data_IF_114160946750
#
_entry.id   IF_114160946750
#
_cell.length_a   1.000
_cell.length_b   1.000
_cell.length_c   1.000
_cell.angle_alpha   90.00
_cell.angle_beta   90.00
_cell.angle_gamma   90.00
#
_symmetry.space_group_name_H-M   'P 1'
#
loop_
_entity.id
_entity.type
_entity.pdbx_description
1 polymer ?
#
# COMPACT_ATOMS: atom_id res chain seq x y z
N UNK A 1 -37.89 5.92 -26.49
CA UNK A 1 -36.78 5.53 -27.15
C UNK A 1 -35.76 6.08 -26.85
N UNK A 2 -34.85 6.10 -25.97
CA UNK A 2 -33.99 5.89 -25.43
C UNK A 2 -32.38 5.09 -26.58
N UNK A 3 -31.65 6.52 -26.12
CA UNK A 3 -30.29 6.09 -27.09
C UNK A 3 -29.29 6.97 -26.19
N UNK A 4 -29.15 6.03 -25.03
CA UNK A 4 -27.84 6.00 -23.56
C UNK A 4 -26.47 5.63 -25.45
N UNK A 5 -26.45 6.40 -25.49
CA UNK A 5 -24.63 6.30 -26.42
C UNK A 5 -23.73 7.08 -26.12
N UNK A 6 -22.66 6.64 -25.19
CA UNK A 6 -21.26 7.68 -24.98
C UNK A 6 -20.30 6.29 -24.05
N UNK A 7 -20.06 5.57 -23.92
CA UNK A 7 -18.58 5.89 -24.71
C UNK A 7 -17.06 6.02 -24.03
N UNK A 8 -16.91 4.29 -23.37
CA UNK A 8 -15.82 4.27 -22.80
C UNK A 8 -14.99 5.00 -21.83
N UNK A 9 -14.56 4.64 -20.81
CA UNK A 9 -13.13 4.13 -21.39
C UNK A 9 -13.07 2.83 -21.29
N UNK A 10 -12.91 2.03 -21.90
CA UNK A 10 -12.04 -0.27 -21.46
C UNK A 10 -10.92 0.09 -20.89
N UNK A 11 -10.74 -0.34 -19.93
CA UNK A 11 -9.55 -0.15 -19.15
C UNK A 11 -9.12 -1.54 -19.18
N UNK A 12 -8.44 -1.43 -20.46
CA UNK A 12 -7.07 -2.42 -20.62
C UNK A 12 -6.29 -1.74 -21.07
N UNK A 13 -5.47 -1.48 -19.54
CA UNK A 13 -4.32 -1.21 -19.25
C UNK A 13 -3.16 -2.49 -18.22
N UNK A 14 -2.71 -3.38 -18.85
CA UNK A 14 -2.22 -4.42 -17.99
C UNK A 14 -0.93 -3.93 -17.43
N UNK A 15 -0.60 -3.42 -16.68
CA UNK A 15 0.79 -2.97 -16.62
C UNK A 15 1.16 -3.05 -14.92
N UNK A 16 1.33 -4.46 -14.51
CA UNK A 16 2.43 -4.41 -13.54
C UNK A 16 2.89 -4.29 -12.22
N UNK A 17 1.89 -4.94 -11.25
CA UNK A 17 2.58 -5.20 -10.01
C UNK A 17 2.65 -4.30 -9.18
N UNK A 18 2.35 -2.86 -9.93
CA UNK A 18 2.30 -1.74 -8.43
C UNK A 18 0.78 -1.19 -8.94
N UNK A 19 -0.28 -1.88 -9.31
CA UNK A 19 -1.85 -1.34 -9.55
C UNK A 19 -1.67 0.18 -8.41
N UNK A 20 -1.97 1.26 -9.02
CA UNK A 20 -1.38 2.35 -8.49
C UNK A 20 -3.01 2.46 -7.41
N UNK A 21 -2.98 1.62 -6.36
CA UNK A 21 -3.88 1.38 -5.04
C UNK A 21 -4.71 3.08 -5.18
N UNK A 22 -5.92 3.18 -5.19
CA UNK A 22 -6.87 3.92 -5.35
C UNK A 22 -7.65 4.24 -4.43
N UNK A 23 -8.59 5.03 -3.77
CA UNK A 23 -9.31 4.95 -2.32
C UNK A 23 -10.30 4.35 -2.97
N UNK A 24 -11.07 3.85 -2.21
CA UNK A 24 -11.72 3.03 -2.31
C UNK A 24 -13.58 3.72 -2.58
N UNK A 25 -13.32 5.11 -2.46
CA UNK A 25 -14.23 5.86 -2.93
C UNK A 25 -14.69 6.29 -4.14
N UNK A 26 -15.83 6.32 -4.65
CA UNK A 26 -16.03 6.27 -5.77
C UNK A 26 -15.35 7.81 -6.50
N UNK A 27 -15.07 8.12 -7.33
CA UNK A 27 -14.51 9.37 -8.08
C UNK A 27 -12.87 9.83 -7.60
N UNK A 28 -12.81 9.11 -6.31
CA UNK A 28 -12.02 9.50 -6.01
C UNK A 28 -10.45 9.03 -6.51
N UNK A 29 -9.53 10.16 -7.01
CA UNK A 29 -8.26 9.75 -7.45
C UNK A 29 -7.06 9.85 -6.31
N UNK A 30 -7.36 9.67 -5.61
CA UNK A 30 -6.00 10.35 -4.08
C UNK A 30 -5.61 8.37 -3.67
N UNK A 31 -4.28 8.82 -3.40
CA UNK A 31 -3.75 7.19 -3.06
C UNK A 31 -3.81 6.73 -1.52
N UNK A 32 -4.54 5.91 -1.67
CA UNK A 32 -5.18 5.69 0.01
C UNK A 32 -3.55 4.85 1.01
N UNK A 33 -4.02 5.05 1.67
CA UNK A 33 -3.24 5.21 2.83
C UNK A 33 -2.97 4.97 4.19
N UNK A 34 -4.50 4.71 4.78
CA UNK A 34 -4.89 4.22 5.86
C UNK A 34 -5.83 2.96 4.97
N UNK A 35 -6.24 1.79 6.14
CA UNK A 35 -6.89 0.63 6.26
C UNK A 35 -6.43 -0.40 7.50
N UNK A 36 -7.08 -1.26 7.56
CA UNK A 36 -7.23 -1.65 9.09
C UNK A 36 -5.77 -2.70 9.51
N UNK A 37 -5.80 -2.61 10.42
CA UNK A 37 -4.98 -3.52 10.72
C UNK A 37 -4.40 -5.11 10.69
N UNK A 38 -3.90 -4.73 9.76
CA UNK A 38 -3.23 -6.52 9.32
C UNK A 38 -3.42 -6.46 7.14
N UNK A 39 -4.06 -5.51 7.34
CA UNK A 39 -4.90 -5.09 5.71
C UNK A 39 -4.05 -4.30 5.06
N UNK A 40 -4.17 -4.36 3.79
CA UNK A 40 -3.42 -2.99 2.62
C UNK A 40 -4.44 -2.02 2.59
N UNK A 41 -3.65 -0.62 2.65
CA UNK A 41 -4.50 0.45 2.38
C UNK A 41 -5.71 0.65 1.71
N UNK A 42 -6.81 1.05 2.27
CA UNK A 42 -8.15 0.92 1.01
C UNK A 42 -8.09 2.68 1.27
N UNK A 43 -8.14 3.56 2.26
CA UNK A 43 -8.83 4.63 1.97
C UNK A 43 -7.44 5.64 2.11
N UNK A 44 -7.79 6.84 1.28
CA UNK A 44 -7.20 8.02 1.62
C UNK A 44 -7.24 8.30 2.96
N UNK A 45 -6.28 9.79 3.44
CA UNK A 45 -6.46 10.13 4.52
C UNK A 45 -7.79 11.26 4.65
N UNK A 46 -8.51 11.57 3.69
CA UNK A 46 -9.98 12.27 3.62
C UNK A 46 -11.36 11.72 3.47
N UNK A 47 -11.36 10.34 3.04
CA UNK A 47 -12.40 9.26 3.48
C UNK A 47 -11.51 7.85 4.52
N UNK A 48 -11.08 8.19 4.94
CA UNK A 48 -10.60 7.17 6.58
C UNK A 48 -11.22 7.36 7.56
N UNK A 49 -11.70 5.84 7.83
CA UNK A 49 -12.18 5.64 9.12
C UNK A 49 -11.30 6.10 10.31
N UNK A 50 -11.76 6.38 11.53
CA UNK A 50 -11.62 6.29 12.72
C UNK A 50 -11.04 5.19 13.37
N UNK A 51 -11.68 4.16 12.59
CA UNK A 51 -10.98 2.34 12.88
C UNK A 51 -10.16 2.52 11.84
N UNK A 52 -9.48 3.28 11.03
CA UNK A 52 -8.70 2.84 10.11
C UNK A 52 -6.84 3.40 10.39
N UNK A 53 -5.95 2.44 10.42
CA UNK A 53 -4.86 2.54 10.59
C UNK A 53 -4.00 3.73 9.64
N UNK A 54 -3.06 4.61 9.50
CA UNK A 54 -2.20 4.76 8.30
C UNK A 54 -1.13 3.89 8.38
N UNK A 55 -1.47 3.28 6.93
CA UNK A 55 -0.80 1.92 6.59
C UNK A 55 0.22 2.72 4.87
N UNK A 56 0.19 3.58 5.08
CA UNK A 56 1.31 3.94 4.05
C UNK A 56 2.53 3.57 4.30
N UNK A 57 2.84 3.26 3.01
CA UNK A 57 4.39 2.49 3.12
C UNK A 57 5.38 3.05 4.48
N UNK A 58 4.94 1.99 5.15
CA UNK A 58 5.85 2.43 6.68
C UNK A 58 7.34 3.27 6.33
N UNK A 59 7.90 4.10 6.01
CA UNK A 59 9.19 4.77 5.81
C UNK A 59 10.17 3.83 6.83
N UNK A 60 11.85 3.65 6.18
CA UNK A 60 12.62 2.83 7.01
C UNK A 60 13.13 4.50 7.98
N UNK A 61 13.11 3.64 9.31
CA UNK A 61 12.99 4.23 10.54
C UNK A 61 14.04 5.23 10.60
N UNK A 62 15.49 5.05 9.86
CA UNK A 62 16.13 6.17 9.47
C UNK A 62 16.10 7.34 8.86
N UNK A 63 16.10 8.51 9.27
CA UNK A 63 15.26 9.82 9.32
C UNK A 63 15.62 10.40 8.10
N UNK A 64 16.22 10.21 7.09
CA UNK A 64 16.31 10.07 5.57
C UNK A 64 16.13 9.31 4.30
N UNK A 65 15.31 8.50 4.87
CA UNK A 65 15.59 7.15 3.66
C UNK A 65 13.37 7.51 3.27
N UNK A 66 13.65 7.41 2.32
CA UNK A 66 12.09 7.54 1.76
C UNK A 66 11.58 6.13 1.33
N UNK A 67 13.05 5.42 1.39
CA UNK A 67 12.43 3.75 1.09
C UNK A 67 11.46 3.54 2.07
N UNK A 68 10.70 1.85 1.47
CA UNK A 68 9.98 1.14 2.36
C UNK A 68 10.05 0.11 3.37
N UNK A 69 10.17 0.15 4.51
CA UNK A 69 10.56 -0.52 5.51
C UNK A 69 10.30 -1.90 5.21
N UNK A 70 10.91 -3.16 4.67
CA UNK A 70 10.54 -4.72 4.26
C UNK A 70 11.43 -5.32 5.68
N UNK A 71 12.51 -5.03 6.05
CA UNK A 71 13.23 -5.90 6.82
C UNK A 71 13.00 -5.09 8.45
N UNK A 72 13.05 -6.34 9.36
CA UNK A 72 12.65 -6.22 10.86
C UNK A 72 13.19 -7.40 11.24
N UNK A 73 12.98 -7.91 12.56
CA UNK A 73 13.56 -9.20 13.39
C UNK A 73 12.58 -9.90 12.96
N UNK A 74 12.50 -11.43 13.48
CA UNK A 74 11.73 -12.36 13.08
C UNK A 74 10.61 -12.19 14.27
N UNK A 75 9.35 -12.64 14.22
CA UNK A 75 8.33 -11.78 14.62
C UNK A 75 8.14 -10.53 15.46
N UNK A 76 8.41 -9.57 14.81
CA UNK A 76 8.53 -8.31 14.86
C UNK A 76 7.89 -7.34 13.57
N UNK A 77 7.52 -6.20 13.29
CA UNK A 77 7.26 -5.22 12.66
C UNK A 77 8.73 -4.97 12.00
N UNK A 78 8.36 -4.93 10.20
CA UNK A 78 9.81 -4.29 9.82
C UNK A 78 9.83 -2.70 10.17
N UNK A 79 11.11 -2.75 9.98
CA UNK A 79 11.20 -1.47 10.55
C UNK A 79 12.49 -1.03 9.72
N UNK A 80 13.12 -1.19 8.96
CA UNK A 80 14.09 -0.73 7.97
C UNK A 80 13.85 -1.02 6.78
N UNK A 81 14.62 -0.54 5.66
CA UNK A 81 14.80 -1.02 4.24
C UNK A 81 15.86 -1.93 4.04
N UNK A 82 15.87 -2.14 2.64
CA UNK A 82 16.90 -3.07 2.20
C UNK A 82 18.14 -2.53 2.45
N UNK A 83 18.82 -1.72 2.36
CA UNK A 83 19.55 -0.92 2.51
C UNK A 83 20.27 -0.21 3.97
N UNK A 84 19.18 -0.40 4.44
CA UNK A 84 19.57 -0.06 6.08
C UNK A 84 19.35 -1.19 7.39
N UNK A 85 18.99 -2.63 6.53
CA UNK A 85 18.91 -2.99 7.59
C UNK A 85 20.01 -3.44 8.79
N UNK A 86 19.56 -3.90 9.69
CA UNK A 86 20.66 -4.63 10.83
C UNK A 86 21.05 -6.11 10.89
N UNK A 87 21.78 -6.08 11.39
CA UNK A 87 22.46 -7.97 11.21
C UNK A 87 21.56 -8.79 12.05
N UNK A 88 20.87 -9.57 11.62
CA UNK A 88 19.78 -10.42 12.42
C UNK A 88 18.31 -10.08 11.88
N UNK A 89 18.14 -9.13 10.78
CA UNK A 89 16.87 -8.83 10.16
C UNK A 89 16.44 -9.61 8.89
N UNK A 90 15.02 -10.08 9.25
CA UNK A 90 15.26 -10.98 8.05
C UNK A 90 13.61 -10.01 7.34
N UNK A 91 13.76 -10.30 5.30
CA UNK A 91 12.78 -9.63 5.12
C UNK A 91 11.45 -10.26 5.55
N UNK A 92 10.81 -9.40 5.40
CA UNK A 92 9.20 -9.71 6.46
C UNK A 92 7.90 -9.32 5.31
N UNK A 93 8.13 -8.79 4.27
CA UNK A 93 7.81 -8.75 3.02
C UNK A 93 7.38 -9.60 2.04
N UNK A 94 8.72 -10.88 1.85
CA UNK A 94 8.67 -12.14 0.99
C UNK A 94 8.24 -13.39 2.00
N UNK A 95 8.46 -12.87 3.48
CA UNK A 95 7.44 -14.07 4.19
C UNK A 95 5.92 -14.45 3.98
N UNK A 96 5.41 -13.11 3.63
CA UNK A 96 4.00 -13.41 2.89
C UNK A 96 3.12 -14.08 1.77
N UNK A 97 4.08 -14.99 1.42
CA UNK A 97 3.83 -15.48 -0.46
C UNK A 97 4.83 -16.92 -0.34
N UNK A 98 4.63 -17.62 1.28
CA UNK A 98 4.91 -19.15 0.82
C UNK A 98 3.86 -19.84 2.25
N UNK A 99 3.24 -19.99 1.69
CA UNK A 99 2.77 -21.38 2.58
C UNK A 99 1.19 -21.56 1.51
#
# INVERSE_FOLDING_TARGET
>A
MDNTGGGEPDTSDTIDVLKCLRCGQEGCTNVPGLGYQGEGPTMCTEHASPAMIQIVHLRCEHGDCTARRTFGFDGASARLCAVHKLDGMVDLMKRRSQS
#
